data_IF_068358973203
#
_entry.id   IF_068358973203
#
_cell.length_a   1.000
_cell.length_b   1.000
_cell.length_c   1.000
_cell.angle_alpha   90.00
_cell.angle_beta   90.00
_cell.angle_gamma   90.00
#
_symmetry.space_group_name_H-M   'P 1'
#
loop_
_entity.id
_entity.type
_entity.pdbx_description
1 polymer ?
#
# COMPACT_ATOMS: atom_id res chain seq x y z
N UNK A 1 -2.13 16.63 -38.11
CA UNK A 1 -2.39 15.94 -36.63
C UNK A 1 -2.87 16.52 -35.82
N UNK A 2 -3.93 16.40 -34.75
CA UNK A 2 -4.86 17.39 -34.01
C UNK A 2 -4.73 16.71 -32.85
N UNK A 3 -3.63 17.43 -32.05
CA UNK A 3 -3.23 17.05 -30.70
C UNK A 3 -4.16 17.47 -29.81
N UNK A 4 -4.52 16.35 -28.99
CA UNK A 4 -5.58 15.79 -28.02
C UNK A 4 -5.36 17.55 -27.13
N UNK A 5 -6.11 18.35 -26.55
CA UNK A 5 -6.60 19.02 -25.83
C UNK A 5 -6.16 18.75 -24.57
N UNK A 6 -5.62 19.30 -23.73
CA UNK A 6 -4.42 19.12 -22.05
C UNK A 6 -5.79 18.93 -21.32
N UNK A 7 -7.27 19.03 -21.38
CA UNK A 7 -8.23 18.97 -21.23
C UNK A 7 -8.81 17.32 -20.97
N UNK A 8 -8.76 16.55 -22.34
CA UNK A 8 -8.65 15.44 -22.51
C UNK A 8 -7.93 14.19 -21.69
N UNK A 9 -6.54 14.73 -22.04
CA UNK A 9 -5.38 13.82 -21.43
C UNK A 9 -5.98 13.58 -19.73
N UNK A 10 -6.06 15.01 -19.40
CA UNK A 10 -6.20 15.42 -17.93
C UNK A 10 -7.78 14.65 -17.59
N UNK A 11 -8.44 14.58 -18.20
CA UNK A 11 -9.99 13.47 -17.72
C UNK A 11 -9.44 12.05 -17.93
N UNK A 12 -8.72 11.72 -19.31
CA UNK A 12 -8.55 10.11 -19.16
C UNK A 12 -7.47 9.70 -17.85
N UNK A 13 -6.47 10.71 -17.36
CA UNK A 13 -5.59 10.18 -16.67
C UNK A 13 -6.66 10.60 -15.18
N UNK A 14 -7.33 11.11 -14.86
CA UNK A 14 -8.44 11.15 -13.59
C UNK A 14 -9.17 9.76 -13.61
N UNK A 15 -9.46 9.74 -14.97
CA UNK A 15 -10.39 8.65 -15.36
C UNK A 15 -9.69 7.04 -14.84
N UNK A 16 -8.32 6.42 -15.82
CA UNK A 16 -7.80 5.49 -15.27
C UNK A 16 -7.63 5.42 -13.83
N UNK A 17 -6.79 6.50 -13.13
CA UNK A 17 -6.16 6.64 -11.48
C UNK A 17 -7.94 6.10 -11.15
N UNK A 18 -8.88 6.43 -11.17
CA UNK A 18 -10.38 5.65 -10.16
C UNK A 18 -10.35 5.16 -10.69
N UNK A 19 -10.27 4.22 -11.94
CA UNK A 19 -10.67 3.13 -12.26
C UNK A 19 -9.48 2.05 -11.84
N UNK A 20 -8.12 1.93 -11.62
CA UNK A 20 -6.84 1.81 -10.68
C UNK A 20 -7.10 1.42 -9.68
N UNK A 21 -8.02 2.61 -9.08
CA UNK A 21 -8.39 2.23 -7.60
C UNK A 21 -9.48 1.45 -7.04
N UNK A 22 -10.94 1.80 -8.48
CA UNK A 22 -11.73 0.97 -7.96
C UNK A 22 -11.32 -0.69 -7.88
N UNK A 23 -10.72 -0.83 -9.13
CA UNK A 23 -10.24 -2.21 -9.45
C UNK A 23 -9.40 -2.99 -8.65
N UNK A 24 -8.79 -2.28 -7.71
CA UNK A 24 -7.87 -2.90 -6.52
C UNK A 24 -8.62 -3.26 -5.79
N UNK A 25 -10.08 -2.14 -5.18
CA UNK A 25 -11.24 -2.58 -4.09
C UNK A 25 -11.65 -3.34 -4.31
N UNK A 26 -12.08 -3.71 -5.72
CA UNK A 26 -13.17 -4.98 -6.17
C UNK A 26 -12.38 -6.24 -5.54
N UNK A 27 -11.29 -6.70 -5.65
CA UNK A 27 -10.47 -7.77 -5.55
C UNK A 27 -10.80 -8.31 -4.15
N UNK A 28 -11.38 -8.22 -3.46
CA UNK A 28 -11.45 -8.40 -1.70
C UNK A 28 -13.32 -8.99 -1.18
N UNK A 29 -13.91 -8.98 -2.40
CA UNK A 29 -15.70 -9.14 -1.67
C UNK A 29 -15.67 -10.60 -2.05
N UNK A 30 -15.51 -11.17 -3.16
CA UNK A 30 -15.76 -12.19 -3.61
C UNK A 30 -15.31 -13.44 -2.79
N UNK A 31 -15.33 -13.27 -1.43
CA UNK A 31 -15.06 -14.50 -0.33
C UNK A 31 -15.84 -14.77 0.95
N UNK A 32 -16.96 -14.09 1.01
CA UNK A 32 -17.66 -13.66 2.60
C UNK A 32 -19.25 -14.31 2.18
N UNK A 33 -19.59 -15.38 1.27
CA UNK A 33 -20.64 -16.26 1.37
C UNK A 33 -20.24 -17.66 1.81
N UNK A 34 -20.61 -18.28 2.88
CA UNK A 34 -19.54 -19.83 3.00
C UNK A 34 -19.37 -19.89 4.84
N UNK A 35 -20.39 -19.32 5.48
CA UNK A 35 -19.93 -20.20 7.49
C UNK A 35 -20.28 -21.69 6.68
N UNK A 36 -18.85 -22.59 6.10
CA UNK A 36 -18.75 -23.78 6.47
C UNK A 36 -17.48 -24.00 5.77
N UNK A 37 -16.70 -24.84 6.43
CA UNK A 37 -15.18 -25.47 5.94
C UNK A 37 -14.35 -24.27 6.06
N UNK A 38 -13.12 -24.70 6.73
CA UNK A 38 -12.17 -24.05 6.63
C UNK A 38 -11.01 -24.67 6.01
N UNK A 39 -10.26 -23.49 4.43
CA UNK A 39 -9.49 -24.03 3.88
C UNK A 39 -8.12 -24.35 4.35
N UNK A 40 -7.20 -25.24 3.98
CA UNK A 40 -6.22 -25.74 4.73
C UNK A 40 -5.14 -24.44 4.09
N UNK A 41 -4.76 -23.67 4.81
CA UNK A 41 -3.78 -22.71 4.13
C UNK A 41 -3.61 -21.39 4.72
N UNK A 42 -4.91 -21.13 5.50
CA UNK A 42 -5.37 -19.64 5.99
C UNK A 42 -4.15 -19.65 7.23
N UNK A 43 -3.27 -18.29 6.94
CA UNK A 43 -2.24 -17.94 7.45
C UNK A 43 -2.56 -17.60 8.95
N UNK A 44 -2.66 -18.19 10.31
CA UNK A 44 -2.88 -17.99 11.53
C UNK A 44 -2.84 -16.47 12.05
N UNK A 45 -4.14 -15.77 12.46
CA UNK A 45 -3.61 -14.33 13.61
C UNK A 45 -1.91 -14.26 13.95
N UNK A 46 -1.65 -15.03 14.33
CA UNK A 46 -0.17 -15.41 14.69
C UNK A 46 0.88 -14.89 13.28
N UNK A 47 0.56 -15.58 12.79
CA UNK A 47 1.69 -15.10 11.26
C UNK A 47 1.38 -14.01 10.89
N UNK A 48 0.32 -13.15 10.39
CA UNK A 48 0.11 -12.22 10.32
C UNK A 48 0.27 -11.10 11.14
N UNK A 49 0.79 -11.16 12.51
CA UNK A 49 0.95 -10.55 13.28
C UNK A 49 2.81 -10.54 13.53
N UNK A 50 3.38 -11.69 12.99
CA UNK A 50 4.94 -11.83 12.88
C UNK A 50 5.16 -11.01 11.21
N UNK A 51 4.30 -11.15 10.52
CA UNK A 51 4.74 -10.39 9.39
C UNK A 51 4.74 -8.87 9.61
N UNK A 52 3.71 -8.36 9.71
CA UNK A 52 3.63 -6.89 10.52
C UNK A 52 4.85 -6.66 10.95
N UNK A 53 5.54 -7.42 12.40
CA UNK A 53 6.72 -7.46 13.18
C UNK A 53 7.47 -6.95 11.97
N UNK A 54 7.87 -7.74 11.42
CA UNK A 54 9.12 -8.09 10.11
C UNK A 54 9.14 -6.87 9.40
N UNK A 55 8.07 -6.29 8.80
CA UNK A 55 7.98 -4.98 7.96
C UNK A 55 8.50 -4.01 9.20
N UNK A 56 7.76 -3.52 10.09
CA UNK A 56 8.32 -2.93 10.81
C UNK A 56 9.71 -2.30 11.37
N UNK A 57 9.90 -4.11 11.34
CA UNK A 57 11.75 -3.97 11.71
C UNK A 57 12.11 -3.33 10.42
N UNK A 58 11.99 -3.98 9.35
CA UNK A 58 12.78 -3.39 8.05
C UNK A 58 12.77 -1.77 7.78
N UNK A 59 11.12 -0.80 8.04
CA UNK A 59 11.28 0.00 7.99
C UNK A 59 11.88 0.99 8.84
N UNK A 60 12.09 0.36 10.44
CA UNK A 60 12.89 0.87 10.90
C UNK A 60 14.75 0.82 10.30
N UNK A 61 15.10 -0.15 10.01
CA UNK A 61 16.33 -0.58 9.13
C UNK A 61 16.58 0.85 8.61
N UNK A 62 15.66 0.97 7.55
CA UNK A 62 15.40 1.76 6.02
C UNK A 62 15.11 3.57 6.95
N UNK A 63 15.08 3.54 7.82
CA UNK A 63 15.63 4.65 8.76
C UNK A 63 17.02 4.72 9.59
N UNK A 64 17.52 4.14 9.44
CA UNK A 64 18.75 3.92 10.05
C UNK A 64 18.55 3.76 11.60
N UNK A 65 17.88 3.32 12.39
CA UNK A 65 17.21 2.84 13.89
C UNK A 65 16.17 3.97 14.62
N UNK A 66 16.31 5.18 13.24
CA UNK A 66 15.04 5.90 13.66
C UNK A 66 13.91 6.04 13.59
N UNK A 67 12.78 5.97 15.11
CA UNK A 67 11.67 5.57 15.44
C UNK A 67 10.73 6.80 14.62
N UNK A 68 10.82 7.19 15.13
CA UNK A 68 10.24 8.95 15.24
C UNK A 68 10.31 9.17 13.51
N UNK A 69 11.30 9.08 12.75
CA UNK A 69 10.99 8.91 11.12
C UNK A 69 10.31 8.05 10.74
N UNK A 70 10.36 6.93 11.25
CA UNK A 70 9.49 5.84 10.79
C UNK A 70 7.80 5.94 11.04
N UNK A 71 7.41 6.13 12.52
CA UNK A 71 6.25 6.29 12.49
C UNK A 71 5.87 7.54 11.39
N UNK A 72 5.97 9.05 11.55
CA UNK A 72 5.90 9.95 10.52
C UNK A 72 6.09 9.27 8.89
N UNK A 73 6.00 8.29 8.45
CA UNK A 73 6.00 8.11 7.63
C UNK A 73 5.13 7.05 7.25
N UNK A 74 4.66 5.62 8.10
CA UNK A 74 3.76 5.16 8.38
C UNK A 74 2.74 6.00 8.38
N UNK A 75 2.59 7.38 9.28
CA UNK A 75 0.82 7.94 9.60
C UNK A 75 0.75 9.28 8.21
N UNK A 76 2.04 9.66 7.46
CA UNK A 76 2.16 10.19 6.43
C UNK A 76 1.05 8.97 5.21
N UNK A 77 2.00 7.72 4.90
CA UNK A 77 0.83 7.11 3.94
C UNK A 77 -0.53 6.83 4.29
N UNK A 78 -0.45 6.53 5.78
CA UNK A 78 -2.23 6.52 5.83
C UNK A 78 -3.32 7.50 6.04
N UNK A 79 -2.69 8.93 6.06
CA UNK A 79 -3.01 10.42 5.81
C UNK A 79 -3.26 10.00 4.48
N UNK A 80 -2.04 9.68 3.51
CA UNK A 80 -1.97 10.39 1.71
C UNK A 80 -3.37 9.26 1.54
N UNK A 81 -3.56 7.97 2.05
CA UNK A 81 -4.61 6.89 1.37
C UNK A 81 -4.96 6.23 2.63
N UNK A 82 -6.19 6.88 2.99
CA UNK A 82 -7.10 6.65 3.94
C UNK A 82 -7.75 5.31 3.11
N UNK A 83 -8.01 4.05 4.52
CA UNK A 83 -8.09 2.80 4.57
C UNK A 83 -7.25 1.88 3.87
N UNK A 84 -6.34 2.03 4.23
CA UNK A 84 -4.89 0.86 3.77
C UNK A 84 -4.55 0.63 5.19
N UNK A 85 -4.13 -1.04 5.21
CA UNK A 85 -4.17 -1.58 6.70
C UNK A 85 -2.33 -1.13 6.92
N UNK A 86 -2.15 -0.75 8.44
CA UNK A 86 -0.86 -1.17 8.35
C UNK A 86 0.31 -1.50 7.65
N UNK A 87 0.18 -2.59 7.78
CA UNK A 87 1.28 -3.21 6.78
C UNK A 87 1.37 -2.65 5.68
N UNK A 88 0.43 -2.42 4.91
CA UNK A 88 0.26 -1.67 3.59
C UNK A 88 1.44 -0.41 4.06
N UNK A 89 0.37 0.34 4.86
CA UNK A 89 1.40 1.70 5.05
C UNK A 89 2.86 1.61 5.33
N UNK A 90 3.28 0.50 6.21
CA UNK A 90 5.01 0.15 6.46
C UNK A 90 5.46 -0.20 5.12
N UNK A 91 4.86 -0.85 3.97
CA UNK A 91 5.10 -1.32 2.93
C UNK A 91 5.45 0.28 1.75
N UNK A 92 4.72 0.26 1.75
CA UNK A 92 4.66 1.80 0.92
C UNK A 92 5.41 2.98 1.47
N UNK A 93 5.88 3.38 2.84
CA UNK A 93 7.00 4.11 3.42
C UNK A 93 8.38 3.67 2.70
N UNK A 94 8.68 2.09 2.87
CA UNK A 94 9.60 1.04 2.45
C UNK A 94 9.97 1.21 0.81
N UNK A 95 9.15 1.24 -0.07
CA UNK A 95 9.32 1.41 -1.44
C UNK A 95 9.68 3.14 -1.67
N UNK A 96 8.80 4.15 -0.70
CA UNK A 96 8.99 5.21 -1.24
C UNK A 96 10.52 5.81 -0.60
N UNK A 97 11.23 4.97 0.25
CA UNK A 97 12.42 5.32 1.37
C UNK A 97 13.39 4.95 0.03
N UNK A 98 12.97 3.47 -0.75
CA UNK A 98 13.66 2.64 -1.72
C UNK A 98 13.98 3.92 -2.98
N UNK A 99 13.11 4.50 -3.15
CA UNK A 99 12.84 5.43 -4.50
C UNK A 99 14.10 6.48 -4.25
N UNK A 100 13.50 7.10 -2.75
CA UNK A 100 14.15 8.12 -2.50
C UNK A 100 15.65 7.94 -3.00
N UNK A 101 15.93 6.70 -1.96
CA UNK A 101 17.29 6.19 -2.03
C UNK A 101 18.34 6.39 -3.36
N UNK A 102 17.28 5.51 -4.38
CA UNK A 102 18.00 5.24 -5.61
C UNK A 102 18.32 6.90 -6.74
N UNK A 103 17.40 7.49 -6.38
CA UNK A 103 17.16 8.67 -7.00
C UNK A 103 18.72 9.59 -6.40
N UNK A 104 19.43 9.53 -5.11
CA UNK A 104 20.36 9.94 -4.72
C UNK A 104 21.63 9.58 -5.12
N UNK A 105 21.86 8.23 -6.11
CA UNK A 105 22.84 7.59 -6.04
C UNK A 105 22.95 7.24 -7.60
#
# INVERSE_FOLDING_TARGET
>A
MQIPSTTEIVILLVGLLMWLVGHRVNQKQKKSVGRSAAPPGAKSPRDRQAANSELTRRLKQACFGDRPKADRLIQYEKKRCPGITHAEAIQRALERLEIDRSRHN
#
